data_IF_452890871309
#
_entry.id   IF_452890871309
#
_cell.length_a   1.000
_cell.length_b   1.000
_cell.length_c   1.000
_cell.angle_alpha   90.00
_cell.angle_beta   90.00
_cell.angle_gamma   90.00
#
_symmetry.space_group_name_H-M   'P 1'
#
loop_
_entity.id
_entity.type
_entity.pdbx_description
1 polymer ?
#
# COMPACT_ATOMS: atom_id res chain seq x y z
N UNK A 1 -14.75 64.58 97.94
CA UNK A 1 -15.62 64.37 98.74
C UNK A 1 -15.38 62.45 98.74
N UNK A 2 -14.83 62.22 99.70
CA UNK A 2 -15.19 60.28 100.23
C UNK A 2 -15.40 59.32 99.19
N UNK A 3 -15.14 58.30 99.36
CA UNK A 3 -13.76 57.18 100.03
C UNK A 3 -14.87 55.64 99.24
N UNK A 4 -13.99 54.92 99.82
CA UNK A 4 -14.60 53.45 98.64
C UNK A 4 -13.17 52.64 98.90
N UNK A 5 -13.45 52.21 99.98
CA UNK A 5 -11.90 51.26 100.35
C UNK A 5 -12.93 49.78 100.51
N UNK A 6 -12.60 48.82 99.89
CA UNK A 6 -13.24 47.31 100.36
C UNK A 6 -12.11 46.27 100.21
N UNK A 7 -11.28 45.98 101.20
CA UNK A 7 -11.11 44.46 101.25
C UNK A 7 -11.96 43.50 101.75
N UNK A 8 -11.78 42.50 101.30
CA UNK A 8 -11.53 40.97 101.87
C UNK A 8 -11.48 39.91 100.69
N UNK A 9 -10.24 39.10 100.60
CA UNK A 9 -9.76 38.54 101.57
C UNK A 9 -10.57 37.17 101.04
N UNK A 10 -9.95 35.84 100.61
CA UNK A 10 -10.04 34.63 100.30
C UNK A 10 -10.83 33.96 99.67
N UNK A 11 -10.78 33.15 98.70
CA UNK A 11 -10.60 31.40 99.51
C UNK A 11 -9.64 30.81 97.73
N UNK A 12 -8.73 30.36 97.84
CA UNK A 12 -8.10 29.13 96.77
C UNK A 12 -8.60 28.06 96.67
N UNK A 13 -9.19 27.44 95.66
CA UNK A 13 -9.41 26.16 95.11
C UNK A 13 -8.71 25.58 93.80
N UNK A 14 -8.69 24.66 93.24
CA UNK A 14 -7.58 24.02 92.91
C UNK A 14 -6.85 23.88 91.69
N UNK A 15 -5.62 24.05 91.04
CA UNK A 15 -4.86 24.07 89.94
C UNK A 15 -5.49 22.66 89.04
N UNK A 16 -6.07 22.58 87.69
CA UNK A 16 -6.33 21.27 87.61
C UNK A 16 -5.35 20.62 86.73
N UNK A 17 -5.22 19.53 86.69
CA UNK A 17 -4.21 18.51 86.31
C UNK A 17 -3.88 19.01 84.72
N UNK A 18 -2.28 18.52 84.13
CA UNK A 18 -1.66 18.87 83.51
C UNK A 18 -2.53 17.41 81.86
N UNK A 19 -3.08 17.71 81.54
CA UNK A 19 -3.32 17.15 79.58
C UNK A 19 -2.11 16.60 79.20
N UNK A 20 -1.96 15.08 78.50
CA UNK A 20 -0.93 14.52 78.18
C UNK A 20 -0.86 14.76 76.33
N UNK A 21 -0.18 15.75 76.15
CA UNK A 21 0.31 16.55 74.69
C UNK A 21 0.37 15.18 73.43
N UNK A 22 -0.94 15.26 72.91
CA UNK A 22 -0.81 14.38 72.17
C UNK A 22 0.12 14.63 70.63
N UNK A 23 1.21 13.56 70.49
CA UNK A 23 2.13 13.75 69.21
C UNK A 23 1.05 13.82 68.07
N UNK A 24 1.35 14.73 67.20
CA UNK A 24 0.51 14.88 66.25
C UNK A 24 1.60 14.22 64.87
N UNK A 25 0.98 13.28 64.36
CA UNK A 25 1.35 12.80 63.31
C UNK A 25 1.66 13.57 62.20
N UNK A 26 2.52 14.25 61.66
CA UNK A 26 2.82 15.26 60.53
C UNK A 26 3.61 14.29 59.84
N UNK A 27 3.65 14.58 58.37
CA UNK A 27 4.66 14.55 57.22
C UNK A 27 4.29 12.60 56.67
N UNK A 28 3.81 12.04 55.82
CA UNK A 28 4.77 11.66 54.54
C UNK A 28 4.45 12.19 53.57
N UNK A 29 6.01 12.29 53.06
CA UNK A 29 5.91 12.97 52.03
C UNK A 29 5.08 12.95 50.75
N UNK A 30 4.73 13.26 49.99
CA UNK A 30 3.88 13.41 48.58
C UNK A 30 5.32 13.36 47.67
N UNK A 31 5.28 12.16 47.47
CA UNK A 31 5.99 12.02 46.20
C UNK A 31 5.53 11.54 45.08
N UNK A 32 5.91 13.23 44.34
CA UNK A 32 6.22 13.37 42.72
C UNK A 32 5.48 12.53 41.73
N UNK A 33 4.02 12.88 41.56
CA UNK A 33 3.50 12.51 39.91
C UNK A 33 3.73 13.27 39.09
N UNK A 34 5.43 13.35 38.90
CA UNK A 34 6.01 14.17 37.94
C UNK A 34 6.13 13.24 36.65
N UNK A 35 6.39 12.16 36.79
CA UNK A 35 7.46 11.57 36.03
C UNK A 35 6.24 10.28 35.16
N UNK A 36 5.26 10.64 35.24
CA UNK A 36 4.40 9.60 34.40
C UNK A 36 3.34 10.38 32.81
N UNK A 37 3.47 11.71 32.67
CA UNK A 37 3.05 12.79 31.79
C UNK A 37 3.77 13.13 30.71
N UNK A 38 5.57 13.03 30.72
CA UNK A 38 6.07 12.94 29.67
C UNK A 38 6.41 11.48 29.48
N UNK A 39 6.56 10.25 29.20
CA UNK A 39 6.65 8.93 28.80
C UNK A 39 5.23 9.08 28.17
N UNK A 40 4.25 9.26 28.54
CA UNK A 40 2.38 9.26 27.79
C UNK A 40 2.45 9.90 26.31
N UNK A 41 3.09 11.07 26.54
CA UNK A 41 3.15 11.92 25.53
C UNK A 41 4.50 11.87 24.64
N UNK A 42 5.31 11.36 24.48
CA UNK A 42 6.41 10.54 23.89
C UNK A 42 5.98 9.27 23.09
N UNK A 43 5.52 8.88 23.87
CA UNK A 43 4.55 7.51 22.72
C UNK A 43 3.68 7.43 21.96
N UNK A 44 2.55 8.37 22.55
CA UNK A 44 1.65 9.12 22.06
C UNK A 44 2.02 9.47 20.76
N UNK A 45 2.88 10.54 20.85
CA UNK A 45 3.72 11.31 19.58
C UNK A 45 4.17 10.18 18.56
N UNK A 46 5.14 9.30 19.31
CA UNK A 46 5.90 8.34 18.50
C UNK A 46 4.46 7.56 17.71
N UNK A 47 3.23 6.89 18.35
CA UNK A 47 2.04 6.18 17.63
C UNK A 47 1.61 6.84 16.43
N UNK A 48 1.66 8.41 16.71
CA UNK A 48 0.59 9.22 15.56
C UNK A 48 1.72 9.37 14.61
N UNK A 49 3.11 9.71 14.54
CA UNK A 49 4.08 9.70 13.81
C UNK A 49 3.89 8.44 12.69
N UNK A 50 4.17 7.17 13.27
CA UNK A 50 3.46 5.79 12.68
C UNK A 50 2.55 5.60 11.93
N UNK A 51 1.29 6.14 12.51
CA UNK A 51 0.11 5.98 11.85
C UNK A 51 -0.08 7.33 10.69
N UNK A 52 1.00 8.60 10.80
CA UNK A 52 0.92 9.23 9.74
C UNK A 52 1.71 9.16 8.45
N UNK A 53 2.56 8.09 9.05
CA UNK A 53 4.12 7.67 7.55
C UNK A 53 3.16 6.46 6.85
N UNK A 54 2.21 5.95 7.24
CA UNK A 54 1.60 4.58 6.63
C UNK A 54 0.64 5.62 6.17
N UNK A 55 0.08 6.47 6.51
CA UNK A 55 -1.22 7.05 5.59
C UNK A 55 -0.56 7.75 4.45
N UNK A 56 1.05 8.06 4.34
CA UNK A 56 1.43 8.97 3.19
C UNK A 56 2.18 7.35 2.26
N UNK A 57 1.49 6.26 2.60
CA UNK A 57 2.23 5.72 1.36
C UNK A 57 1.31 5.38 -0.21
N UNK A 58 1.75 6.04 -0.86
CA UNK A 58 1.18 6.66 -2.04
C UNK A 58 1.94 5.42 -2.65
N UNK A 59 0.59 4.15 -2.60
CA UNK A 59 1.07 3.69 -3.57
C UNK A 59 1.45 3.15 -4.98
N UNK A 60 2.21 2.72 -5.22
CA UNK A 60 2.61 2.83 -6.99
C UNK A 60 2.28 3.45 -8.20
N UNK A 61 0.88 3.11 -8.02
CA UNK A 61 -0.35 3.78 -8.90
C UNK A 61 -0.02 5.31 -9.14
N UNK A 62 0.00 6.07 -7.87
CA UNK A 62 -0.15 7.31 -8.06
C UNK A 62 0.80 8.30 -8.63
N UNK A 63 2.23 7.24 -9.37
CA UNK A 63 2.93 7.86 -9.94
C UNK A 63 2.75 7.87 -10.88
N UNK A 64 1.98 6.65 -11.91
CA UNK A 64 1.95 6.49 -13.48
C UNK A 64 0.59 6.95 -13.98
N UNK A 65 -0.28 7.68 -13.64
CA UNK A 65 -0.93 8.36 -14.30
C UNK A 65 -1.82 7.17 -14.82
N UNK A 66 -2.33 6.29 -14.82
CA UNK A 66 -2.64 5.25 -15.31
C UNK A 66 -4.42 5.59 -15.35
N UNK A 67 -4.74 5.68 -16.99
CA UNK A 67 -5.96 4.98 -17.04
C UNK A 67 -6.82 3.88 -15.83
N UNK A 68 -7.87 4.28 -15.26
CA UNK A 68 -8.95 3.26 -14.67
C UNK A 68 -8.91 2.27 -15.54
N UNK A 69 -8.65 1.88 -16.49
CA UNK A 69 -8.99 0.54 -17.20
C UNK A 69 -7.17 -0.13 -17.15
N UNK A 70 -6.58 0.20 -16.75
CA UNK A 70 -5.00 -0.48 -16.51
C UNK A 70 -4.59 -0.59 -14.97
N UNK A 71 -4.78 -1.77 -14.40
CA UNK A 71 -4.23 -1.60 -12.82
C UNK A 71 -2.99 -1.76 -12.59
N UNK A 72 -2.26 -2.60 -13.61
CA UNK A 72 -0.73 -2.42 -13.43
C UNK A 72 -0.18 -2.37 -15.48
N UNK A 73 1.31 -2.12 -15.42
CA UNK A 73 2.03 -2.38 -16.37
C UNK A 73 3.45 -3.27 -15.43
N UNK A 74 4.41 -3.91 -16.62
CA UNK A 74 5.09 -4.44 -16.21
C UNK A 74 5.88 -4.38 -17.64
N UNK A 75 7.21 -3.73 -17.78
CA UNK A 75 7.70 -3.18 -17.26
C UNK A 75 6.94 -1.93 -16.83
N UNK A 76 6.97 -1.06 -15.91
CA UNK A 76 6.20 0.03 -15.64
C UNK A 76 6.43 1.47 -16.39
N UNK A 77 5.97 2.58 -16.40
CA UNK A 77 6.54 3.81 -17.23
C UNK A 77 8.16 4.14 -16.68
N UNK A 78 8.64 4.49 -17.74
CA UNK A 78 10.09 4.63 -17.41
C UNK A 78 11.24 3.80 -16.49
N UNK A 79 11.12 2.65 -16.54
CA UNK A 79 11.40 1.66 -15.88
C UNK A 79 12.69 1.07 -16.55
N UNK A 80 13.78 0.54 -15.79
CA UNK A 80 14.79 0.19 -16.16
C UNK A 80 15.26 -1.11 -16.67
N UNK A 81 15.10 -2.10 -17.44
CA UNK A 81 15.10 -3.41 -17.73
C UNK A 81 16.17 -3.95 -18.07
N UNK A 82 16.14 -5.59 -18.16
CA UNK A 82 17.41 -6.77 -18.94
C UNK A 82 16.67 -6.81 -20.44
N UNK A 83 17.41 -7.04 -21.11
CA UNK A 83 16.98 -7.21 -22.58
C UNK A 83 16.07 -8.44 -22.83
N UNK A 84 15.63 -9.11 -21.69
CA UNK A 84 14.69 -10.34 -22.14
C UNK A 84 13.59 -10.16 -20.85
N UNK A 85 13.27 -8.97 -20.68
CA UNK A 85 12.26 -8.74 -19.50
C UNK A 85 11.25 -9.23 -20.38
N UNK A 86 9.82 -9.03 -19.74
CA UNK A 86 8.55 -9.59 -19.93
C UNK A 86 7.52 -8.62 -19.76
N UNK A 87 6.62 -8.10 -20.96
CA UNK A 87 5.54 -7.03 -21.05
C UNK A 87 4.39 -8.05 -20.16
N UNK A 88 3.85 -6.91 -19.58
CA UNK A 88 2.96 -7.61 -18.95
C UNK A 88 1.60 -6.04 -18.69
N UNK A 89 0.06 -6.41 -19.20
CA UNK A 89 -0.79 -5.64 -18.44
C UNK A 89 -1.78 -5.98 -18.31
N UNK A 90 -2.11 -5.30 -16.90
CA UNK A 90 -2.94 -6.01 -16.21
C UNK A 90 -4.31 -5.04 -16.71
N UNK A 91 -5.52 -5.44 -16.64
CA UNK A 91 -6.23 -4.66 -17.18
C UNK A 91 -7.40 -4.40 -15.87
N UNK A 92 -8.33 -3.56 -16.39
CA UNK A 92 -9.41 -3.81 -15.37
C UNK A 92 -10.34 -4.89 -15.81
N UNK A 93 -11.39 -5.48 -14.54
CA UNK A 93 -12.52 -6.80 -15.57
C UNK A 93 -13.37 -5.82 -16.61
N UNK A 94 -13.31 -7.08 -17.37
CA UNK A 94 -14.28 -6.87 -18.40
C UNK A 94 -13.82 -5.66 -19.76
N UNK A 95 -12.40 -6.26 -19.97
CA UNK A 95 -11.50 -5.42 -20.68
C UNK A 95 -10.31 -6.24 -21.36
N UNK A 96 -10.04 -6.47 -22.79
CA UNK A 96 -8.90 -7.00 -23.56
C UNK A 96 -8.52 -5.89 -24.51
N UNK A 97 -7.23 -6.74 -25.20
CA UNK A 97 -6.90 -5.52 -25.98
C UNK A 97 -5.61 -6.16 -26.73
N UNK A 98 -5.00 -5.62 -27.53
CA UNK A 98 -3.75 -6.30 -28.20
C UNK A 98 -2.81 -5.39 -27.84
N UNK A 99 -1.65 -6.03 -28.10
CA UNK A 99 -0.36 -5.02 -27.68
C UNK A 99 0.45 -4.75 -29.27
N UNK A 100 1.57 -3.73 -29.61
CA UNK A 100 2.16 -3.37 -29.85
C UNK A 100 3.32 -2.88 -29.65
N UNK A 101 4.71 -3.29 -29.99
CA UNK A 101 6.05 -3.27 -29.76
C UNK A 101 6.77 -2.81 -30.56
N UNK A 102 7.54 -1.28 -30.29
CA UNK A 102 8.32 -0.61 -31.29
C UNK A 102 7.50 -0.85 -32.94
N UNK A 103 6.11 -0.91 -33.03
CA UNK A 103 5.45 -1.13 -34.09
C UNK A 103 5.19 -1.88 -34.80
N UNK A 104 5.74 -3.15 -33.72
CA UNK A 104 5.33 -4.49 -34.02
C UNK A 104 3.95 -4.94 -33.71
N UNK A 105 3.33 -4.82 -34.42
CA UNK A 105 1.80 -5.66 -33.92
C UNK A 105 1.76 -6.98 -33.32
N UNK A 106 1.43 -7.21 -32.09
CA UNK A 106 1.37 -8.70 -31.62
C UNK A 106 0.32 -9.11 -31.57
N UNK A 107 -0.35 -10.67 -32.20
CA UNK A 107 -0.94 -11.12 -32.05
C UNK A 107 -1.60 -11.53 -30.76
N UNK A 108 -3.09 -11.31 -30.51
CA UNK A 108 -3.77 -11.87 -29.06
C UNK A 108 -4.18 -13.22 -29.21
N UNK A 109 -4.06 -13.95 -28.16
CA UNK A 109 -4.61 -15.44 -28.03
C UNK A 109 -5.00 -15.61 -27.06
N UNK A 110 -6.17 -16.04 -26.52
CA UNK A 110 -6.75 -16.27 -25.51
C UNK A 110 -6.50 -17.61 -24.79
N UNK A 111 -6.16 -17.58 -23.63
CA UNK A 111 -5.79 -18.81 -22.62
C UNK A 111 -6.91 -19.87 -22.85
N UNK A 112 -8.28 -19.01 -22.30
CA UNK A 112 -9.18 -20.24 -22.20
C UNK A 112 -10.09 -20.71 -23.71
N UNK A 113 -9.56 -20.44 -24.75
CA UNK A 113 -9.61 -21.02 -26.04
C UNK A 113 -9.10 -22.54 -26.46
N UNK A 114 -8.15 -22.69 -25.33
CA UNK A 114 -7.28 -24.32 -25.80
C UNK A 114 -8.11 -24.91 -24.95
N UNK A 115 -9.54 -24.89 -24.75
CA UNK A 115 -9.98 -26.10 -24.03
C UNK A 115 -10.62 -26.72 -25.21
N UNK A 116 -10.28 -27.87 -25.42
CA UNK A 116 -11.34 -28.40 -27.03
C UNK A 116 -12.50 -28.77 -26.35
N UNK A 117 -13.48 -27.81 -27.05
CA UNK A 117 -14.79 -28.36 -27.33
C UNK A 117 -15.65 -29.18 -27.09
N UNK A 118 -15.34 -30.04 -26.98
CA UNK A 118 -15.93 -31.63 -27.11
C UNK A 118 -16.22 -32.23 -28.38
N UNK A 119 -15.23 -33.59 -27.97
CA UNK A 119 -15.77 -35.08 -28.77
C UNK A 119 -15.32 -34.94 -30.19
N UNK A 120 -13.78 -35.23 -30.81
CA UNK A 120 -13.52 -35.59 -31.97
C UNK A 120 -12.10 -37.17 -31.57
N UNK A 121 -12.52 -38.43 -31.37
CA UNK A 121 -10.84 -39.11 -31.65
C UNK A 121 -10.30 -38.89 -32.31
N UNK A 122 -8.83 -38.35 -32.12
CA UNK A 122 -8.29 -38.52 -32.79
C UNK A 122 -6.47 -38.21 -32.07
N UNK A 123 -5.76 -38.95 -32.05
CA UNK A 123 -4.11 -38.82 -31.40
C UNK A 123 -3.69 -38.24 -30.31
N UNK A 124 -3.01 -38.93 -29.45
CA UNK A 124 -2.63 -37.92 -28.32
C UNK A 124 -1.25 -36.83 -28.86
N UNK A 125 -1.57 -35.43 -27.93
CA UNK A 125 -0.70 -34.84 -27.78
C UNK A 125 -0.05 -34.05 -29.04
N UNK A 126 -0.79 -32.98 -30.05
CA UNK A 126 0.00 -32.12 -30.44
C UNK A 126 -0.29 -31.40 -29.12
N UNK A 127 1.44 -30.94 -28.62
CA UNK A 127 1.58 -29.85 -28.18
C UNK A 127 0.99 -28.37 -29.09
N UNK A 128 0.02 -27.80 -29.26
CA UNK A 128 0.34 -26.50 -30.04
C UNK A 128 1.33 -25.73 -30.06
N UNK A 129 2.63 -26.12 -30.79
CA UNK A 129 3.62 -24.47 -31.16
C UNK A 129 3.37 -23.69 -30.38
N UNK A 130 3.02 -22.80 -29.15
CA UNK A 130 3.04 -21.72 -29.24
C UNK A 130 3.58 -20.76 -30.69
N UNK A 131 2.83 -19.75 -30.99
CA UNK A 131 3.49 -18.86 -32.10
C UNK A 131 4.37 -17.94 -31.18
N UNK A 132 5.68 -17.79 -31.38
CA UNK A 132 6.59 -17.13 -30.19
C UNK A 132 6.47 -16.11 -30.54
N UNK A 133 5.13 -15.05 -31.39
CA UNK A 133 4.76 -13.70 -31.51
C UNK A 133 3.27 -13.83 -31.22
N UNK A 134 3.32 -14.62 -30.26
CA UNK A 134 1.38 -14.25 -29.89
C UNK A 134 1.63 -13.57 -28.60
N UNK A 135 0.96 -12.55 -28.38
CA UNK A 135 0.87 -11.94 -26.74
C UNK A 135 -0.57 -12.93 -25.60
N UNK A 136 -0.37 -13.67 -24.99
CA UNK A 136 -1.48 -14.71 -24.25
C UNK A 136 -2.10 -13.82 -23.76
N UNK A 137 -3.50 -13.31 -23.81
CA UNK A 137 -4.79 -13.52 -22.60
C UNK A 137 -5.20 -14.21 -21.99
N UNK A 138 -4.98 -13.63 -20.60
CA UNK A 138 -5.34 -14.60 -19.60
C UNK A 138 -7.08 -14.36 -19.00
N UNK A 139 -8.20 -14.55 -19.25
CA UNK A 139 -9.56 -14.13 -19.13
C UNK A 139 -9.71 -14.49 -17.33
N UNK A 140 -8.94 -15.75 -16.63
CA UNK A 140 -8.95 -15.26 -15.22
C UNK A 140 -8.04 -14.21 -14.33
N UNK A 141 -7.36 -13.72 -15.08
CA UNK A 141 -6.60 -12.49 -14.37
C UNK A 141 -6.72 -10.79 -14.93
N UNK A 142 -7.21 -11.27 -16.48
CA UNK A 142 -7.33 -9.87 -17.31
C UNK A 142 -6.00 -9.81 -17.98
N UNK A 143 -4.89 -10.50 -17.69
CA UNK A 143 -3.62 -10.15 -18.29
C UNK A 143 -3.27 -10.08 -19.50
N UNK A 144 -2.94 -9.31 -20.65
CA UNK A 144 -2.25 -9.52 -21.77
C UNK A 144 -0.40 -9.39 -21.29
N UNK A 145 0.02 -10.99 -21.45
CA UNK A 145 1.25 -11.39 -21.20
C UNK A 145 2.34 -11.26 -22.72
N UNK A 146 3.49 -10.70 -22.82
CA UNK A 146 4.23 -11.13 -23.51
C UNK A 146 5.69 -11.71 -23.29
N UNK A 147 6.43 -12.63 -23.97
CA UNK A 147 7.65 -13.07 -23.23
C UNK A 147 8.20 -13.23 -24.89
N UNK A 148 9.76 -12.00 -25.16
CA UNK A 148 10.43 -12.46 -25.89
C UNK A 148 11.27 -14.36 -25.72
N UNK A 149 11.10 -14.68 -27.08
CA UNK A 149 11.65 -15.90 -27.00
C UNK A 149 12.79 -16.15 -28.49
N UNK A 150 13.99 -17.03 -28.31
CA UNK A 150 14.16 -17.38 -29.35
C UNK A 150 13.15 -17.75 -30.96
N UNK A 151 13.76 -17.35 -31.94
CA UNK A 151 12.90 -17.44 -33.45
C UNK A 151 11.58 -16.88 -33.29
N UNK A 152 11.38 -15.94 -32.06
CA UNK A 152 10.00 -14.70 -32.38
C UNK A 152 10.58 -13.84 -33.36
N UNK A 153 9.71 -12.95 -33.75
CA UNK A 153 10.29 -11.48 -34.08
C UNK A 153 10.73 -10.32 -33.35
N UNK A 154 11.04 -10.97 -31.69
CA UNK A 154 11.26 -10.49 -31.24
C UNK A 154 12.33 -11.12 -29.90
N UNK A 155 13.11 -12.08 -30.52
CA UNK A 155 14.37 -12.28 -29.49
C UNK A 155 14.45 -11.95 -28.35
N UNK A 156 14.92 -10.43 -28.27
CA UNK A 156 15.20 -10.24 -26.99
C UNK A 156 15.37 -8.30 -27.24
N UNK A 157 15.04 -7.51 -26.62
CA UNK A 157 14.97 -6.07 -27.06
C UNK A 157 16.72 -5.62 -27.18
N UNK A 158 16.45 -4.65 -27.79
CA UNK A 158 17.68 -4.40 -28.54
C UNK A 158 18.57 -3.20 -26.59
N UNK A 159 19.34 -2.73 -26.66
CA UNK A 159 20.06 -1.37 -25.85
C UNK A 159 19.17 0.26 -26.31
N UNK A 160 18.69 0.34 -25.51
CA UNK A 160 17.90 1.78 -25.70
C UNK A 160 16.65 1.77 -25.04
N UNK A 161 15.71 2.81 -25.74
CA UNK A 161 14.15 2.94 -25.32
C UNK A 161 12.96 2.29 -26.04
N UNK A 162 12.75 1.91 -25.29
CA UNK A 162 11.28 0.70 -26.32
C UNK A 162 10.07 1.26 -25.81
N UNK A 163 9.13 1.37 -26.73
CA UNK A 163 7.50 1.93 -27.00
C UNK A 163 6.30 1.09 -26.93
N UNK A 164 5.88 0.59 -25.86
CA UNK A 164 5.16 -0.21 -25.66
C UNK A 164 3.53 0.64 -26.24
N UNK A 165 3.04 0.51 -27.13
CA UNK A 165 1.15 0.86 -27.03
C UNK A 165 0.28 -0.31 -26.64
N UNK A 166 -0.69 -0.22 -25.75
CA UNK A 166 -1.47 -1.41 -25.23
C UNK A 166 -2.85 -0.71 -26.33
N UNK A 167 -3.83 -1.43 -27.48
CA UNK A 167 -4.79 -1.11 -27.66
C UNK A 167 -5.83 -1.91 -26.91
N UNK A 168 -6.66 -1.40 -26.08
CA UNK A 168 -7.86 -1.90 -25.54
C UNK A 168 -9.53 -1.54 -25.39
N UNK A 169 -10.08 -2.53 -25.52
CA UNK A 169 -11.62 -2.48 -25.14
C UNK A 169 -11.90 -3.45 -24.32
N UNK A 170 -13.51 -3.08 -24.61
CA UNK A 170 -14.07 -4.51 -23.66
C UNK A 170 -14.99 -5.37 -24.18
N UNK A 171 -14.52 -6.54 -23.67
CA UNK A 171 -15.71 -7.77 -23.95
C UNK A 171 -16.82 -8.08 -25.12
N UNK A 172 -17.29 -7.13 -24.21
CA UNK A 172 -18.75 -6.62 -24.74
C UNK A 172 -18.64 -6.19 -26.55
N UNK A 173 -17.46 -5.39 -26.46
CA UNK A 173 -17.44 -3.90 -27.20
C UNK A 173 -16.57 -5.15 -28.64
N UNK A 174 -16.26 -4.59 -29.95
CA UNK A 174 -15.14 -4.80 -30.74
C UNK A 174 -13.57 -3.88 -30.72
N UNK A 175 -12.55 -3.93 -31.39
CA UNK A 175 -11.40 -3.44 -31.63
C UNK A 175 -11.95 -2.19 -32.19
N UNK A 176 -13.14 -1.81 -33.06
CA UNK A 176 -13.38 -0.84 -33.64
C UNK A 176 -13.66 0.47 -32.52
N UNK A 177 -14.43 0.27 -31.00
CA UNK A 177 -14.38 0.90 -30.09
C UNK A 177 -13.55 0.94 -29.18
N UNK A 178 -11.55 0.54 -29.51
CA UNK A 178 -10.77 0.76 -29.26
C UNK A 178 -10.20 2.36 -27.88
N UNK A 179 -9.70 1.86 -26.99
CA UNK A 179 -8.77 2.96 -26.26
C UNK A 179 -7.34 2.29 -26.62
N UNK A 180 -6.48 3.40 -26.13
CA UNK A 180 -5.09 3.14 -26.05
C UNK A 180 -3.96 3.78 -25.36
N UNK A 181 -3.46 3.30 -24.41
CA UNK A 181 -2.26 3.78 -23.65
C UNK A 181 -0.80 3.24 -24.64
N UNK A 182 0.04 4.50 -24.20
CA UNK A 182 1.47 4.26 -24.65
C UNK A 182 2.46 4.06 -23.62
N UNK A 183 3.44 3.65 -23.23
CA UNK A 183 4.34 3.81 -22.05
C UNK A 183 5.47 3.41 -22.77
N UNK A 184 7.24 3.96 -22.22
CA UNK A 184 7.78 3.53 -22.62
C UNK A 184 8.62 2.77 -21.18
N UNK A 185 9.82 1.90 -21.73
CA UNK A 185 10.86 1.37 -20.58
C UNK A 185 12.31 1.48 -21.26
N UNK A 186 13.22 1.74 -20.32
CA UNK A 186 14.80 1.61 -20.86
C UNK A 186 15.39 0.33 -21.03
N UNK A 187 16.42 -0.01 -21.97
CA UNK A 187 16.56 -1.62 -22.05
C UNK A 187 18.53 -0.98 -21.66
N UNK A 188 19.04 -1.31 -20.34
CA UNK A 188 20.49 -1.52 -19.89
C UNK A 188 20.98 -2.57 -20.52
N UNK A 189 22.45 -2.68 -20.49
CA UNK A 189 23.18 -4.09 -20.89
C UNK A 189 24.16 -4.05 -19.56
#
# INVERSE_FOLDING_TARGET
MKAGEEITQHVADPQPVATPKRVRWSQLPRSRKLSAFGLSAVLSLGIAFVIAGISGSVTGRDQSRLPDEIEQLQPALGDKVLNQANIVVDLAPGYTGRLIVDDLVLRTVSTAESEPRGNAGAAPTTTLAFDPDTVRYDAGTNTLGYQPRPGGAIERFAVGRHLIKVIYWKLTESEVNSFSFTWYFDVSA
#
